data_IF_782926863212
#
_entry.id   IF_782926863212
#
_cell.length_a   1.000
_cell.length_b   1.000
_cell.length_c   1.000
_cell.angle_alpha   90.00
_cell.angle_beta   90.00
_cell.angle_gamma   90.00
#
_symmetry.space_group_name_H-M   'P 1'
#
loop_
_entity.id
_entity.type
_entity.pdbx_description
1 polymer ?
#
# COMPACT_ATOMS: atom_id res chain seq x y z
N UNK A 1 6.19 13.59 -12.64
CA UNK A 1 4.45 13.17 -12.36
C UNK A 1 3.66 14.05 -13.10
N UNK A 2 3.44 15.35 -12.82
CA UNK A 2 3.61 16.44 -13.67
C UNK A 2 3.21 16.39 -15.33
N UNK A 3 4.35 16.21 -16.22
CA UNK A 3 4.86 15.44 -17.47
C UNK A 3 4.30 14.04 -17.84
N UNK A 4 3.69 13.31 -16.76
CA UNK A 4 3.42 12.64 -17.27
C UNK A 4 1.52 11.78 -16.95
N UNK A 5 0.86 12.90 -16.67
CA UNK A 5 0.02 13.30 -16.64
C UNK A 5 -0.47 12.77 -15.21
N UNK A 6 -0.05 12.14 -14.62
CA UNK A 6 -0.37 12.16 -12.82
C UNK A 6 -0.70 13.36 -12.05
N UNK A 7 -1.47 13.09 -11.49
CA UNK A 7 -2.33 14.55 -10.63
C UNK A 7 -1.47 14.53 -9.74
N UNK A 8 -1.40 15.66 -9.27
CA UNK A 8 -0.84 16.76 -8.53
C UNK A 8 -0.63 16.17 -6.96
N UNK A 9 -1.47 15.13 -6.62
CA UNK A 9 -1.99 14.86 -5.39
C UNK A 9 -0.97 13.69 -4.95
N UNK A 10 -0.39 13.38 -6.06
CA UNK A 10 0.48 12.14 -5.86
C UNK A 10 2.02 12.51 -5.91
N UNK A 11 2.70 11.76 -4.38
CA UNK A 11 3.79 12.38 -4.20
C UNK A 11 4.40 11.12 -4.26
N UNK A 12 5.67 11.50 -4.05
CA UNK A 12 7.41 10.30 -3.97
C UNK A 12 6.47 9.52 -2.97
N UNK A 13 6.04 9.63 -1.72
CA UNK A 13 5.23 8.92 -0.85
C UNK A 13 4.31 8.19 -1.25
N UNK A 14 3.12 8.36 -2.24
CA UNK A 14 2.09 7.54 -2.86
C UNK A 14 3.37 6.45 -3.93
N UNK A 15 4.18 6.55 -4.87
CA UNK A 15 4.85 5.60 -5.49
C UNK A 15 5.44 4.76 -4.66
N UNK A 16 6.02 5.22 -3.51
CA UNK A 16 6.48 4.08 -2.80
C UNK A 16 5.35 3.40 -1.89
N UNK A 17 4.12 3.94 -1.46
CA UNK A 17 2.90 3.67 -1.72
C UNK A 17 2.45 1.86 -2.30
N UNK A 18 2.85 2.57 -3.45
CA UNK A 18 1.96 1.54 -4.85
C UNK A 18 3.01 0.20 -4.63
N UNK A 19 4.52 0.34 -4.67
CA UNK A 19 5.54 -0.35 -5.00
C UNK A 19 5.35 -1.14 -3.59
N UNK A 20 5.01 -0.88 -2.49
CA UNK A 20 5.17 -1.62 -1.55
C UNK A 20 3.58 -2.42 -1.69
N UNK A 21 3.12 -1.79 -1.98
CA UNK A 21 1.54 -2.93 -1.75
C UNK A 21 1.45 -3.71 -2.96
N UNK A 22 2.05 -3.63 -4.11
CA UNK A 22 2.47 -4.50 -5.25
C UNK A 22 2.71 -5.86 -4.99
N UNK A 23 4.23 -5.42 -3.73
CA UNK A 23 5.13 -6.47 -3.44
C UNK A 23 4.11 -7.79 -2.45
N UNK A 24 3.39 -6.84 -1.73
CA UNK A 24 2.59 -7.62 -1.11
C UNK A 24 1.20 -8.47 -1.33
N UNK A 25 0.84 -7.98 -2.52
CA UNK A 25 -0.31 -8.63 -3.57
C UNK A 25 0.98 -10.03 -4.16
N UNK A 26 2.37 -10.07 -4.81
CA UNK A 26 2.96 -10.93 -5.03
C UNK A 26 3.63 -11.85 -3.76
N UNK A 27 3.27 -11.87 -3.07
CA UNK A 27 3.05 -12.64 -1.22
C UNK A 27 5.15 -12.44 -1.03
N UNK A 28 5.00 -10.99 -1.14
CA UNK A 28 6.81 -10.61 -0.28
C UNK A 28 6.23 -10.83 0.76
N UNK A 29 7.60 -11.29 1.40
CA UNK A 29 7.76 -11.45 2.73
C UNK A 29 7.86 -9.70 3.52
N UNK A 30 7.61 -9.54 4.85
CA UNK A 30 8.01 -8.19 5.44
C UNK A 30 9.68 -8.08 5.38
N UNK A 31 10.31 -8.84 5.77
CA UNK A 31 12.07 -8.83 5.67
C UNK A 31 12.36 -8.54 4.01
N UNK A 32 11.84 -8.88 2.82
CA UNK A 32 12.20 -8.41 1.86
C UNK A 32 11.43 -7.17 1.27
N UNK A 33 10.48 -6.66 1.57
CA UNK A 33 9.96 -5.13 1.50
C UNK A 33 10.50 -4.50 2.57
N UNK A 34 11.02 -4.72 3.58
CA UNK A 34 12.00 -3.75 4.19
C UNK A 34 13.34 -4.12 3.91
N UNK A 35 14.24 -4.84 3.26
CA UNK A 35 15.21 -4.69 2.43
C UNK A 35 15.29 -3.74 1.42
N UNK A 36 14.10 -4.05 0.73
CA UNK A 36 13.37 -3.24 -0.35
C UNK A 36 13.91 -1.84 -0.53
N UNK A 37 12.67 -1.71 0.33
CA UNK A 37 12.26 -0.22 0.65
C UNK A 37 13.27 0.66 2.04
N UNK A 38 14.23 -0.03 2.22
CA UNK A 38 15.48 0.29 2.92
C UNK A 38 14.84 1.56 3.86
N UNK A 39 13.97 0.67 4.39
CA UNK A 39 13.04 1.99 5.34
C UNK A 39 13.02 2.07 7.06
N UNK A 40 13.66 2.71 7.86
CA UNK A 40 14.37 2.71 9.01
C UNK A 40 13.29 1.98 9.98
N UNK A 41 11.88 2.78 10.09
CA UNK A 41 10.79 2.36 10.54
C UNK A 41 9.72 1.34 9.98
N UNK A 42 10.43 0.76 8.37
CA UNK A 42 9.61 -0.37 7.40
C UNK A 42 8.49 -0.93 8.41
N UNK A 43 8.43 -1.52 9.77
CA UNK A 43 7.47 -2.40 9.76
C UNK A 43 6.14 -1.56 10.42
N UNK A 44 5.97 -0.50 11.07
CA UNK A 44 5.78 0.39 11.84
C UNK A 44 4.56 0.98 10.70
N UNK A 45 5.39 1.83 9.52
CA UNK A 45 4.58 2.23 8.50
C UNK A 45 4.15 1.39 7.71
N UNK A 46 4.36 0.16 7.48
CA UNK A 46 3.33 -0.81 6.82
C UNK A 46 2.44 -1.41 7.44
N UNK A 47 2.50 -1.78 8.78
CA UNK A 47 1.14 -1.66 9.32
C UNK A 47 0.37 -0.87 9.41
N UNK A 48 1.04 0.84 9.67
CA UNK A 48 -0.05 2.07 9.96
C UNK A 48 -0.58 2.49 8.28
N UNK A 49 0.10 2.45 7.40
CA UNK A 49 -0.39 2.93 6.04
C UNK A 49 -0.33 1.73 4.87
N UNK A 50 0.54 0.70 4.89
CA UNK A 50 -0.34 -0.01 4.16
C UNK A 50 -0.62 -1.52 4.23
N UNK A 51 -1.24 -2.22 5.30
CA UNK A 51 -2.10 -2.98 6.23
C UNK A 51 -2.97 -2.81 6.13
N UNK A 52 -3.73 -1.38 4.99
CA UNK A 52 -5.38 -0.73 5.10
C UNK A 52 -5.95 -1.90 4.56
N UNK A 53 -5.80 -3.48 4.91
CA UNK A 53 -7.18 -4.39 4.75
C UNK A 53 -8.33 -3.45 5.05
N UNK A 54 -8.86 -2.43 4.52
CA UNK A 54 -10.11 -1.57 4.99
C UNK A 54 -11.12 -1.66 3.79
N UNK A 55 -10.96 -3.43 3.52
CA UNK A 55 -12.18 -3.73 2.96
C UNK A 55 -13.32 -4.30 3.71
N UNK A 56 -13.54 -3.41 4.85
CA UNK A 56 -14.22 -3.63 5.79
C UNK A 56 -15.93 -3.20 4.95
N UNK A 57 -15.92 -1.80 4.41
CA UNK A 57 -16.56 -1.17 3.58
C UNK A 57 -16.63 -2.07 2.76
N UNK A 58 -16.41 -2.92 1.70
CA UNK A 58 -16.38 -3.85 0.74
C UNK A 58 -17.40 -5.10 1.29
N UNK A 59 -16.90 -5.74 2.19
CA UNK A 59 -17.69 -6.69 2.92
C UNK A 59 -18.82 -6.29 3.78
N UNK A 60 -19.16 -5.61 4.52
CA UNK A 60 -20.17 -4.96 4.71
C UNK A 60 -21.45 -4.66 3.59
N UNK A 61 -20.84 -4.59 2.37
CA UNK A 61 -21.69 -4.01 1.54
C UNK A 61 -21.98 -5.65 0.81
N UNK A 62 -21.04 -6.64 0.64
CA UNK A 62 -21.14 -7.89 0.46
C UNK A 62 -22.24 -8.65 0.88
N UNK A 63 -22.68 -8.15 2.74
CA UNK A 63 -23.18 -8.99 3.23
C UNK A 63 -24.41 -8.60 3.08
N UNK A 64 -25.09 -7.22 3.14
CA UNK A 64 -25.92 -6.76 2.32
C UNK A 64 -26.70 -7.03 1.48
N UNK A 65 -25.86 -7.49 0.58
CA UNK A 65 -26.24 -8.55 -0.75
C UNK A 65 -26.65 -9.76 -0.94
N UNK A 66 -26.38 -10.61 0.66
CA UNK A 66 -27.09 -11.95 0.93
C UNK A 66 -28.43 -11.79 1.29
#
# INVERSE_FOLDING_TARGET
MQASGVKKGNSVTSIRKSSISKSIDQGATIKQINRASRHKDGPRTVADHYDMNLNDTVKETLVRFE
#
